data_IF_638552753749
#
_entry.id   IF_638552753749
#
_cell.length_a   1.000
_cell.length_b   1.000
_cell.length_c   1.000
_cell.angle_alpha   90.00
_cell.angle_beta   90.00
_cell.angle_gamma   90.00
#
_symmetry.space_group_name_H-M   'P 1'
#
loop_
_entity.id
_entity.type
_entity.pdbx_description
1 polymer ?
#
# COMPACT_ATOMS: atom_id res chain seq x y z
N UNK A 1 7.62 8.69 -18.83
CA UNK A 1 7.17 7.65 -17.48
C UNK A 1 7.87 6.29 -17.41
N UNK A 2 8.24 6.13 -16.19
CA UNK A 2 9.63 5.13 -16.31
C UNK A 2 8.68 4.03 -15.84
N UNK A 3 9.49 2.99 -16.41
CA UNK A 3 9.09 1.23 -16.24
C UNK A 3 8.94 0.85 -14.95
N UNK A 4 8.27 0.85 -14.04
CA UNK A 4 7.25 1.12 -13.08
C UNK A 4 5.71 1.01 -13.30
N UNK A 5 5.40 2.44 -14.05
CA UNK A 5 4.38 2.40 -14.51
C UNK A 5 3.63 1.46 -15.54
N UNK A 6 4.31 1.21 -16.51
CA UNK A 6 4.09 0.35 -17.50
C UNK A 6 3.19 -1.06 -17.52
N UNK A 7 3.68 -1.67 -15.97
CA UNK A 7 3.37 -3.00 -15.80
C UNK A 7 2.36 -3.22 -14.32
N UNK A 8 3.49 -2.31 -13.27
CA UNK A 8 2.76 -1.99 -11.69
C UNK A 8 1.54 -1.51 -11.32
N UNK A 9 1.41 -0.20 -12.10
CA UNK A 9 0.41 0.45 -12.13
C UNK A 9 -0.43 1.09 -13.78
N UNK A 10 -1.10 -0.08 -14.41
CA UNK A 10 -1.42 -0.16 -15.37
C UNK A 10 -2.90 1.28 -15.78
N UNK A 11 -3.15 0.76 -14.05
CA UNK A 11 -4.51 2.06 -13.87
C UNK A 11 -4.25 3.06 -13.75
N UNK A 12 -3.19 3.68 -13.87
CA UNK A 12 -2.56 5.48 -12.82
C UNK A 12 -4.01 6.36 -13.44
N UNK A 13 -5.35 6.21 -12.36
CA UNK A 13 -5.59 7.51 -12.68
C UNK A 13 -4.96 8.32 -11.47
N UNK A 14 -5.68 9.53 -11.55
CA UNK A 14 -5.47 10.47 -10.44
C UNK A 14 -5.54 10.94 -9.67
N UNK A 15 -7.12 9.62 -9.42
CA UNK A 15 -7.48 9.91 -8.16
C UNK A 15 -6.54 8.57 -6.95
N UNK A 16 -5.99 7.82 -7.61
CA UNK A 16 -5.11 6.93 -6.97
C UNK A 16 -3.76 6.95 -7.01
N UNK A 17 -3.03 8.62 -7.50
CA UNK A 17 -1.90 8.62 -7.76
C UNK A 17 -0.68 8.71 -6.11
N UNK A 18 -1.80 8.94 -4.92
CA UNK A 18 -1.48 9.12 -3.93
C UNK A 18 -0.71 7.88 -3.45
N UNK A 19 -1.52 6.84 -3.27
CA UNK A 19 -1.17 5.23 -3.06
C UNK A 19 -0.37 4.86 -3.47
N UNK A 20 -0.17 5.14 -4.96
CA UNK A 20 0.58 4.68 -5.67
C UNK A 20 2.17 4.78 -5.65
N UNK A 21 2.09 6.35 -4.95
CA UNK A 21 3.47 6.92 -4.74
C UNK A 21 4.15 6.43 -3.44
N UNK A 22 3.10 6.19 -2.73
CA UNK A 22 3.40 5.79 -1.13
C UNK A 22 3.70 3.90 -1.36
N UNK A 23 3.48 3.32 -2.15
CA UNK A 23 3.78 1.92 -2.48
C UNK A 23 4.97 1.94 -2.80
N UNK A 24 5.23 2.70 -3.97
CA UNK A 24 6.55 2.87 -4.55
C UNK A 24 7.68 3.39 -3.67
N UNK A 25 7.61 4.53 -3.33
CA UNK A 25 8.57 4.23 -1.72
C UNK A 25 9.01 3.48 -0.87
N UNK A 26 7.97 3.06 -0.59
CA UNK A 26 8.14 1.58 0.92
C UNK A 26 8.74 0.51 0.01
N UNK A 27 8.11 0.19 -1.22
CA UNK A 27 8.72 -0.86 -2.15
C UNK A 27 10.30 -0.68 -2.30
N UNK A 28 10.83 0.58 -3.06
CA UNK A 28 12.08 0.24 -3.59
C UNK A 28 13.52 1.29 -2.09
N UNK A 29 12.94 1.64 -1.04
CA UNK A 29 13.43 2.26 0.00
C UNK A 29 13.57 1.10 0.89
N UNK A 30 12.97 0.26 1.44
CA UNK A 30 12.95 -0.80 2.09
C UNK A 30 13.19 -2.00 1.59
N UNK A 31 14.62 -2.01 1.58
CA UNK A 31 14.52 -3.64 0.73
C UNK A 31 16.41 -3.68 1.39
N UNK A 32 16.89 -4.68 1.04
CA UNK A 32 18.07 -5.88 1.77
C UNK A 32 19.13 -4.69 0.85
N UNK A 33 19.05 -4.05 0.24
CA UNK A 33 19.92 -3.38 -0.30
C UNK A 33 20.47 -1.99 0.37
N UNK A 34 19.25 -1.60 1.10
CA UNK A 34 19.30 -0.80 2.36
C UNK A 34 19.63 -1.38 3.73
N UNK A 35 19.79 -2.69 3.29
CA UNK A 35 19.99 -3.06 4.97
C UNK A 35 18.91 -3.59 5.55
N UNK A 36 17.56 -3.64 4.93
CA UNK A 36 16.44 -3.90 5.94
C UNK A 36 16.12 -5.42 5.23
N UNK A 37 15.99 -6.42 6.04
CA UNK A 37 15.96 -7.36 6.30
C UNK A 37 14.08 -8.10 6.20
N UNK A 38 14.46 -9.05 5.68
CA UNK A 38 12.49 -9.25 5.03
C UNK A 38 11.91 -9.39 6.61
N UNK A 39 12.40 -9.93 7.45
CA UNK A 39 11.32 -9.54 8.99
C UNK A 39 11.49 -8.13 9.86
N UNK A 40 12.05 -7.30 8.77
CA UNK A 40 11.94 -5.56 9.28
C UNK A 40 11.09 -5.36 8.40
N UNK A 41 11.19 -5.43 7.28
CA UNK A 41 10.39 -5.17 5.77
C UNK A 41 8.69 -5.79 6.59
N UNK A 42 8.43 -6.87 7.24
CA UNK A 42 7.11 -7.45 7.30
C UNK A 42 6.75 -6.51 8.58
N UNK A 43 7.30 -6.45 9.63
CA UNK A 43 7.39 -5.56 10.62
C UNK A 43 6.80 -4.36 10.74
N UNK A 44 7.41 -3.68 10.29
CA UNK A 44 7.36 -2.09 9.36
C UNK A 44 5.49 -2.21 8.57
N UNK A 45 5.62 -3.27 7.50
CA UNK A 45 4.11 -3.31 7.18
C UNK A 45 2.87 -3.30 8.01
N UNK A 46 3.21 -4.32 9.36
CA UNK A 46 2.41 -4.06 10.12
C UNK A 46 1.71 -2.58 10.89
N UNK A 47 3.17 -2.47 10.91
CA UNK A 47 2.84 -0.94 11.80
C UNK A 47 1.70 0.21 10.49
N UNK A 48 2.41 0.30 10.08
CA UNK A 48 1.11 1.05 8.54
C UNK A 48 0.06 -0.10 8.87
N UNK A 49 -0.18 -1.19 8.69
CA UNK A 49 -0.99 -1.52 8.55
C UNK A 49 -2.34 -1.21 9.75
N UNK A 50 -2.00 -1.07 10.78
CA UNK A 50 -2.42 -1.25 12.50
C UNK A 50 -3.76 -0.24 12.27
N UNK A 51 -3.81 0.70 11.78
CA UNK A 51 -5.04 1.56 12.08
C UNK A 51 -5.58 1.45 10.90
N UNK A 52 -5.51 0.70 9.55
CA UNK A 52 -6.42 0.74 8.55
C UNK A 52 -7.27 -0.62 8.90
N UNK A 53 -8.83 -0.20 8.24
CA UNK A 53 -9.77 -0.81 8.49
C UNK A 53 -9.64 -1.99 7.36
N UNK A 54 -9.46 -3.23 7.51
CA UNK A 54 -9.62 -4.40 6.92
C UNK A 54 -10.74 -4.63 6.07
N UNK A 55 -12.21 -4.36 6.51
CA UNK A 55 -13.56 -4.26 6.23
C UNK A 55 -14.78 -2.89 5.68
N UNK A 56 -14.21 -2.65 4.63
CA UNK A 56 -15.83 -1.33 4.29
C UNK A 56 -16.38 -2.22 5.03
N UNK A 57 -17.59 -1.19 5.76
CA UNK A 57 -19.07 -1.24 6.27
C UNK A 57 -19.67 -1.86 5.16
N UNK A 58 -20.76 -3.02 5.19
CA UNK A 58 -21.23 -3.41 4.13
C UNK A 58 -22.71 -2.39 3.71
N UNK A 59 -22.69 -2.31 2.17
CA UNK A 59 -23.97 -1.22 1.91
C UNK A 59 -25.05 -2.34 2.91
N UNK A 60 -25.63 -2.02 3.58
CA UNK A 60 -26.75 -2.57 4.72
C UNK A 60 -26.64 -2.47 6.14
N UNK A 61 -25.33 -2.50 6.81
CA UNK A 61 -25.56 -3.13 8.01
C UNK A 61 -25.89 -1.80 9.25
N UNK A 62 -25.86 -0.44 8.33
CA UNK A 62 -26.05 0.52 9.35
C UNK A 62 -27.75 1.12 9.38
N UNK A 63 -28.72 0.20 8.53
CA UNK A 63 -29.91 0.36 8.88
C UNK A 63 -30.71 -0.69 10.09
N UNK A 64 -29.82 -1.21 10.68
CA UNK A 64 -30.56 -2.60 11.84
C UNK A 64 -29.86 -2.38 13.04
N UNK A 65 -30.40 -0.94 13.61
CA UNK A 65 -29.41 -0.66 14.93
C UNK A 65 -30.47 0.31 15.75
#
# INVERSE_FOLDING_TARGET
MKRGVFGVYQHCGKAHLHRYLAEFDFRYNRCAAFKVSDAERAEDLLHIARDKRLTCRRIGEAGIA
#
